data_IF_528533663679
#
_entry.id   IF_528533663679
#
_cell.length_a   1.000
_cell.length_b   1.000
_cell.length_c   1.000
_cell.angle_alpha   90.00
_cell.angle_beta   90.00
_cell.angle_gamma   90.00
#
_symmetry.space_group_name_H-M   'P 1'
#
loop_
_entity.id
_entity.type
_entity.pdbx_description
1 polymer ?
#
# COMPACT_ATOMS: atom_id res chain seq x y z
N UNK A 1 5.97 -3.07 27.11
CA UNK A 1 4.96 -3.44 26.02
C UNK A 1 5.03 -3.87 25.31
N UNK A 2 4.68 -5.38 25.11
CA UNK A 2 5.25 -6.88 24.16
C UNK A 2 4.89 -6.48 22.59
N UNK A 3 6.11 -6.67 22.27
CA UNK A 3 5.75 -6.37 20.57
C UNK A 3 4.69 -7.25 19.61
N UNK A 4 3.94 -6.22 19.32
CA UNK A 4 2.64 -6.79 18.26
C UNK A 4 3.59 -7.73 17.51
N UNK A 5 2.53 -8.83 17.27
CA UNK A 5 3.16 -10.00 16.47
C UNK A 5 2.45 -9.55 14.83
N UNK A 6 1.81 -9.28 15.04
CA UNK A 6 1.36 -8.38 13.45
C UNK A 6 2.10 -7.58 12.28
N UNK A 7 3.25 -7.01 13.03
CA UNK A 7 4.24 -6.81 11.90
C UNK A 7 5.40 -7.19 12.28
N UNK A 8 6.06 -7.89 10.99
CA UNK A 8 7.34 -8.22 11.71
C UNK A 8 8.93 -7.57 10.54
N UNK A 9 9.70 -7.07 11.60
CA UNK A 9 11.60 -6.69 10.91
C UNK A 9 12.16 -7.61 10.65
N UNK A 10 12.77 -7.96 9.30
CA UNK A 10 14.04 -8.66 9.66
C UNK A 10 15.01 -7.57 8.90
N UNK A 11 16.21 -7.59 9.69
CA UNK A 11 17.61 -6.59 9.40
C UNK A 11 18.12 -6.94 8.10
N UNK A 12 18.91 -5.71 7.62
CA UNK A 12 19.16 -6.11 6.56
C UNK A 12 20.13 -7.26 5.96
N UNK A 13 20.15 -7.90 5.66
CA UNK A 13 21.00 -8.59 4.93
C UNK A 13 22.35 -8.68 4.56
N UNK A 14 23.25 -9.10 4.00
CA UNK A 14 24.46 -9.00 3.59
C UNK A 14 24.52 -8.00 2.39
N UNK A 15 23.02 -7.83 1.78
CA UNK A 15 23.34 -7.48 0.24
C UNK A 15 22.60 -5.89 0.55
N UNK A 16 22.36 -5.29 1.90
CA UNK A 16 21.62 -4.34 2.50
C UNK A 16 20.15 -4.27 2.19
N UNK A 17 19.53 -5.26 2.31
CA UNK A 17 17.64 -5.31 1.78
C UNK A 17 16.95 -5.73 2.80
N UNK A 18 16.64 -4.69 3.52
CA UNK A 18 15.74 -4.86 4.77
C UNK A 18 14.23 -5.23 4.77
N UNK A 19 13.15 -6.49 5.66
CA UNK A 19 12.44 -6.40 5.25
C UNK A 19 11.25 -6.22 6.32
N UNK A 20 9.87 -5.94 5.95
CA UNK A 20 8.70 -5.90 7.02
C UNK A 20 7.94 -6.21 6.27
N UNK A 21 7.54 -7.36 7.42
CA UNK A 21 6.33 -8.50 6.87
C UNK A 21 5.12 -8.38 7.72
N UNK A 22 4.04 -8.24 7.24
CA UNK A 22 2.81 -7.94 7.88
C UNK A 22 2.34 -9.51 8.29
N UNK A 23 1.67 -9.91 9.50
CA UNK A 23 1.62 -11.08 10.33
C UNK A 23 0.47 -11.61 10.28
N UNK A 24 -0.64 -10.89 9.75
CA UNK A 24 -2.02 -11.23 10.05
C UNK A 24 -2.71 -12.15 8.93
N UNK A 25 -2.32 -12.87 9.07
CA UNK A 25 -2.78 -14.56 7.90
C UNK A 25 -4.62 -14.40 8.20
N UNK A 26 -5.43 -14.57 7.29
CA UNK A 26 -5.36 -14.91 5.72
C UNK A 26 -5.21 -13.31 5.18
N UNK A 27 -5.96 -12.38 5.80
CA UNK A 27 -6.46 -11.20 5.03
C UNK A 27 -5.61 -9.93 5.23
N UNK A 28 -4.78 -10.08 6.35
CA UNK A 28 -4.06 -9.05 6.44
C UNK A 28 -4.57 -7.85 6.34
N UNK A 29 -5.87 -7.66 6.99
CA UNK A 29 -6.81 -6.19 7.59
C UNK A 29 -5.14 -5.06 7.35
N UNK A 30 -6.09 -3.80 7.76
CA UNK A 30 -5.25 -2.73 7.83
C UNK A 30 -5.78 -2.20 9.21
N UNK A 31 -5.33 -1.88 10.10
CA UNK A 31 -6.06 -1.26 11.40
C UNK A 31 -4.90 0.09 11.72
N UNK A 32 -5.27 1.34 12.23
CA UNK A 32 -4.18 1.80 12.33
C UNK A 32 -3.13 1.87 13.47
N UNK A 33 -3.13 1.26 14.15
CA UNK A 33 -2.34 0.33 15.00
C UNK A 33 -1.13 -0.12 14.07
N UNK A 34 -1.41 -1.38 13.21
CA UNK A 34 -1.05 -1.55 12.26
C UNK A 34 0.10 -1.22 11.73
N UNK A 35 -0.38 0.20 10.94
CA UNK A 35 -0.19 1.15 10.11
C UNK A 35 1.12 1.90 10.75
N UNK A 36 0.84 2.20 12.30
CA UNK A 36 1.93 2.93 12.67
C UNK A 36 3.12 1.98 12.69
N UNK A 37 2.83 0.55 13.28
CA UNK A 37 3.81 -0.09 13.42
C UNK A 37 4.75 -0.32 12.29
N UNK A 38 4.31 -0.99 10.94
CA UNK A 38 4.92 -0.59 10.04
C UNK A 38 5.97 0.31 9.46
N UNK A 39 5.04 1.78 9.91
CA UNK A 39 5.82 3.23 9.67
C UNK A 39 6.85 3.19 10.54
N UNK A 40 6.94 2.57 11.44
CA UNK A 40 7.55 2.71 12.53
C UNK A 40 8.68 1.87 12.14
N UNK A 41 8.52 0.62 11.63
CA UNK A 41 9.58 -0.09 11.30
C UNK A 41 10.29 -0.09 9.59
N UNK A 42 9.89 0.83 9.28
CA UNK A 42 9.71 1.20 7.57
C UNK A 42 11.07 2.56 7.90
N UNK A 43 10.49 3.11 8.75
CA UNK A 43 11.69 4.38 8.84
C UNK A 43 12.38 3.92 10.14
N UNK A 44 12.68 2.82 10.93
CA UNK A 44 13.86 2.00 11.01
C UNK A 44 14.94 1.78 10.24
N UNK A 45 14.21 0.60 9.61
CA UNK A 45 15.18 0.57 8.03
C UNK A 45 15.53 1.54 7.48
N UNK A 46 15.01 2.82 7.16
CA UNK A 46 15.18 3.95 6.42
C UNK A 46 16.42 4.62 6.89
N UNK A 47 16.41 4.68 8.30
CA UNK A 47 17.45 5.60 9.02
C UNK A 47 18.88 4.64 9.48
N UNK A 48 18.64 3.15 8.99
CA UNK A 48 19.51 2.09 9.34
C UNK A 48 20.79 2.25 7.64
N UNK A 49 21.95 2.44 8.52
CA UNK A 49 23.18 2.67 7.27
C UNK A 49 23.49 1.22 6.60
N UNK A 50 23.05 0.35 6.99
CA UNK A 50 23.05 -0.74 6.53
C UNK A 50 22.07 -1.07 5.67
N UNK A 51 21.34 -0.64 5.55
CA UNK A 51 19.86 -0.64 4.92
C UNK A 51 20.00 0.03 3.72
N UNK A 52 20.01 -0.46 2.29
CA UNK A 52 20.24 0.50 0.48
C UNK A 52 18.66 0.55 0.48
N UNK A 53 17.71 -0.45 0.42
CA UNK A 53 16.44 -1.05 -0.13
C UNK A 53 15.83 -1.43 0.93
N UNK A 54 14.06 -1.55 0.62
CA UNK A 54 13.39 -2.16 1.73
C UNK A 54 12.11 -3.01 1.29
N UNK A 55 11.79 -4.25 1.62
CA UNK A 55 10.51 -4.62 0.84
C UNK A 55 9.35 -4.94 1.95
N UNK A 56 8.30 -5.03 1.45
CA UNK A 56 7.00 -4.40 2.04
C UNK A 56 6.12 -5.93 1.78
N UNK A 57 6.22 -6.98 2.74
CA UNK A 57 5.83 -8.42 1.97
C UNK A 57 4.66 -8.87 3.08
N UNK A 58 3.90 -9.24 2.88
CA UNK A 58 2.80 -10.23 4.09
C UNK A 58 2.36 -11.88 3.71
N UNK A 59 2.20 -12.32 4.77
CA UNK A 59 2.13 -13.50 4.93
C UNK A 59 0.41 -14.14 5.03
N UNK A 60 0.08 -15.10 4.24
CA UNK A 60 -0.86 -15.54 3.94
C UNK A 60 -1.10 -15.68 2.49
N UNK A 61 -2.93 -15.22 2.49
CA UNK A 61 -3.80 -15.38 1.24
C UNK A 61 -3.50 -14.19 0.57
N UNK A 62 -3.51 -12.81 0.99
CA UNK A 62 -3.73 -11.41 0.33
C UNK A 62 -2.04 -10.69 0.40
N UNK A 63 -1.72 -9.30 -0.14
CA UNK A 63 -0.73 -8.64 0.47
C UNK A 63 -1.88 -7.62 1.56
N UNK A 64 -2.69 -7.49 0.95
CA UNK A 64 -3.94 -6.79 2.09
C UNK A 64 -5.05 -6.79 1.89
N UNK A 65 -6.16 -7.02 2.10
CA UNK A 65 -7.46 -7.01 1.71
C UNK A 65 -7.92 -5.80 2.38
N UNK A 66 -7.69 -4.89 2.66
CA UNK A 66 -7.91 -2.94 3.07
C UNK A 66 -8.20 -3.24 4.49
N UNK A 67 -9.26 -2.42 4.81
CA UNK A 67 -10.16 -2.50 5.95
C UNK A 67 -10.74 -3.42 6.34
N UNK A 68 -10.73 -3.65 7.66
CA UNK A 68 -12.36 -4.64 8.28
C UNK A 68 -13.55 -3.86 8.56
N UNK A 69 -14.69 -4.35 7.32
CA UNK A 69 -15.50 -3.41 8.10
C UNK A 69 -16.56 -4.06 9.12
N UNK A 70 -16.20 -5.39 9.26
CA UNK A 70 -17.15 -5.98 10.10
C UNK A 70 -16.89 -6.36 11.55
N UNK A 71 -15.53 -5.68 12.18
CA UNK A 71 -15.37 -6.38 12.65
C UNK A 71 -15.69 -5.05 13.85
N UNK A 72 -15.35 -5.06 15.55
CA UNK A 72 -15.61 -4.30 16.55
C UNK A 72 -14.19 -3.52 16.53
N UNK A 73 -14.15 -1.86 16.31
CA UNK A 73 -13.03 -1.29 16.47
C UNK A 73 -12.68 -0.51 17.65
N UNK A 74 -11.17 -0.11 18.02
CA UNK A 74 -11.17 0.69 18.71
C UNK A 74 -11.33 2.25 18.55
N UNK A 75 -11.17 2.71 19.11
CA UNK A 75 -12.19 4.62 18.71
C UNK A 75 -10.80 5.17 18.24
N UNK A 76 -9.57 4.94 18.07
CA UNK A 76 -8.39 5.82 17.67
C UNK A 76 -8.39 4.70 16.01
N UNK A 77 -9.22 3.86 15.07
CA UNK A 77 -9.30 3.27 14.45
C UNK A 77 -10.35 3.59 13.47
N UNK A 78 -9.93 5.11 12.90
CA UNK A 78 -10.95 5.61 12.27
C UNK A 78 -10.20 5.80 10.79
N UNK A 79 -11.47 5.87 9.79
CA UNK A 79 -10.36 6.59 8.34
C UNK A 79 -9.57 7.75 8.53
N UNK A 80 -10.19 8.50 9.20
CA UNK A 80 -9.16 9.75 9.01
C UNK A 80 -7.30 9.34 9.40
N UNK A 81 -7.60 8.60 10.79
CA UNK A 81 -6.29 8.34 11.47
C UNK A 81 -5.71 7.25 9.95
N UNK A 82 -6.16 6.45 9.65
CA UNK A 82 -5.30 5.56 9.17
C UNK A 82 -5.13 6.35 7.57
N UNK A 83 -6.26 7.12 7.04
CA UNK A 83 -5.34 8.22 6.09
C UNK A 83 -4.33 9.01 6.44
N UNK A 84 -3.98 9.34 7.57
CA UNK A 84 -3.48 10.43 7.79
C UNK A 84 -1.69 9.71 8.32
N UNK A 85 -1.57 8.30 8.30
CA UNK A 85 -1.01 7.87 8.20
C UNK A 85 0.09 7.73 6.40
N UNK A 86 -0.81 7.70 5.50
CA UNK A 86 -0.34 7.73 3.87
C UNK A 86 0.67 8.08 3.41
N UNK A 87 0.71 9.52 3.78
CA UNK A 87 2.32 10.42 3.36
C UNK A 87 3.40 9.95 4.10
N UNK A 88 3.37 9.17 5.41
CA UNK A 88 4.57 8.44 5.68
C UNK A 88 5.11 7.74 4.75
N UNK A 89 4.32 7.11 4.23
CA UNK A 89 5.06 5.77 2.92
C UNK A 89 5.38 6.10 2.22
N UNK A 90 5.10 7.61 1.88
CA UNK A 90 5.82 8.16 0.68
C UNK A 90 7.15 8.91 0.91
N UNK A 91 7.24 9.31 2.35
CA UNK A 91 8.71 10.12 2.27
C UNK A 91 9.49 10.02 2.61
N UNK A 92 9.85 7.95 2.79
CA UNK A 92 10.55 7.37 3.34
C UNK A 92 12.04 7.89 1.98
N UNK A 93 13.32 8.16 2.28
CA UNK A 93 14.45 8.34 1.39
C UNK A 93 14.95 7.25 0.17
N UNK A 94 14.79 6.14 1.57
CA UNK A 94 15.23 4.99 0.48
C UNK A 94 13.90 4.52 -0.12
N UNK A 95 14.71 3.65 -1.42
CA UNK A 95 13.07 2.90 -2.29
C UNK A 95 13.04 2.03 -1.30
N UNK A 96 11.95 1.77 -1.21
CA UNK A 96 10.73 0.70 -0.81
C UNK A 96 9.84 -0.72 -2.46
N UNK A 97 9.80 -1.48 -1.97
CA UNK A 97 9.40 -2.16 -3.24
C UNK A 97 7.86 -3.41 -2.06
N UNK A 98 6.85 -2.96 -2.74
CA UNK A 98 5.89 -4.07 -3.04
C UNK A 98 5.90 -5.40 -3.29
N UNK A 99 6.00 -6.12 -2.53
CA UNK A 99 6.07 -7.73 -2.79
C UNK A 99 4.57 -8.40 -2.63
N UNK A 100 3.55 -8.29 -3.91
CA UNK A 100 2.39 -8.68 -3.81
C UNK A 100 2.27 -10.23 -3.99
N UNK A 101 1.76 -11.01 -3.02
CA UNK A 101 1.58 -12.33 -3.48
C UNK A 101 0.40 -13.08 -3.88
N UNK A 102 -0.79 -12.07 -3.65
CA UNK A 102 -2.24 -12.43 -3.62
C UNK A 102 -3.02 -10.61 -3.96
N UNK A 103 -4.59 -10.83 -3.37
CA UNK A 103 -5.12 -9.44 -3.59
C UNK A 103 -4.32 -8.16 -2.97
N UNK A 104 -4.32 -7.05 -3.33
CA UNK A 104 -3.99 -5.84 -2.92
C UNK A 104 -5.13 -5.10 -3.16
N UNK A 105 -6.43 -4.61 -2.08
CA UNK A 105 -7.55 -4.66 -1.87
C UNK A 105 -7.95 -3.13 -1.04
N UNK A 106 -8.58 -2.49 -1.72
CA UNK A 106 -8.93 -0.97 -1.19
C UNK A 106 -7.79 -0.55 -0.76
N UNK A 107 -7.73 0.05 0.68
CA UNK A 107 -6.44 0.55 1.52
C UNK A 107 -5.30 -0.69 1.37
N UNK A 108 -5.41 -1.55 1.02
CA UNK A 108 -4.27 -2.38 1.10
C UNK A 108 -3.47 -2.05 -1.03
N UNK A 109 -4.30 -1.79 -1.22
CA UNK A 109 -4.06 -1.12 -2.76
C UNK A 109 -3.61 0.26 -2.75
N UNK A 110 -4.15 1.06 -2.25
CA UNK A 110 -3.51 2.19 -1.71
C UNK A 110 -2.07 2.10 -1.42
N UNK A 111 -2.06 1.31 0.27
CA UNK A 111 -0.74 1.34 0.77
C UNK A 111 0.57 0.27 -0.77
N UNK A 112 -0.26 -0.47 -1.44
CA UNK A 112 0.96 -1.04 -2.57
C UNK A 112 1.48 -0.03 -3.60
N UNK A 113 0.40 1.07 -3.56
CA UNK A 113 0.67 2.45 -4.60
C UNK A 113 1.41 3.61 -4.50
N UNK A 114 1.71 3.45 -2.94
CA UNK A 114 3.06 4.19 -2.24
C UNK A 114 4.23 3.49 -2.54
N UNK A 115 4.50 2.36 -2.79
CA UNK A 115 5.68 2.03 -2.74
C UNK A 115 6.43 2.20 -3.82
N UNK A 116 7.73 2.66 -4.30
CA UNK A 116 8.11 3.30 -4.92
C UNK A 116 8.30 2.15 -6.55
N UNK A 117 8.35 1.17 -6.18
CA UNK A 117 8.17 -0.42 -6.92
C UNK A 117 7.28 -1.70 -6.65
N UNK A 118 6.11 -2.62 -7.57
CA UNK A 118 5.21 -3.43 -7.40
C UNK A 118 5.81 -4.45 -8.08
N UNK A 119 6.11 -5.85 -7.34
CA UNK A 119 6.77 -7.20 -7.79
C UNK A 119 5.67 -8.16 -7.42
N UNK A 120 4.78 -8.34 -8.23
CA UNK A 120 3.58 -9.42 -8.03
C UNK A 120 3.91 -11.10 -8.13
N UNK A 121 3.48 -11.80 -7.85
CA UNK A 121 3.13 -13.15 -7.96
C UNK A 121 2.26 -12.41 -9.31
N UNK A 122 1.94 -13.93 -10.53
CA UNK A 122 0.78 -13.62 -11.54
C UNK A 122 -0.21 -13.91 -11.05
N UNK A 123 -0.52 -14.92 -10.16
CA UNK A 123 -2.05 -15.26 -9.28
C UNK A 123 -2.38 -13.52 -8.53
N UNK A 124 -1.27 -13.16 -8.51
CA UNK A 124 -1.96 -11.32 -7.51
C UNK A 124 -3.05 -10.94 -8.19
N UNK A 125 -3.65 -9.72 -7.81
CA UNK A 125 -4.58 -8.81 -8.47
C UNK A 125 -4.18 -7.65 -7.63
N UNK A 126 -4.88 -6.60 -8.26
CA UNK A 126 -5.17 -5.08 -7.72
C UNK A 126 -6.57 -5.06 -7.50
N UNK A 127 -7.09 -4.15 -6.74
CA UNK A 127 -8.71 -3.80 -6.49
C UNK A 127 -8.62 -2.45 -6.06
N UNK A 128 -9.65 -1.52 -6.72
CA UNK A 128 -10.22 -0.88 -5.89
C UNK A 128 -11.50 -0.87 -5.36
N UNK A 129 -12.01 -1.79 -4.45
CA UNK A 129 -13.06 -2.32 -3.98
C UNK A 129 -14.27 -1.17 -3.69
N UNK A 130 -13.78 0.01 -3.82
CA UNK A 130 -14.15 1.47 -2.73
C UNK A 130 -15.71 1.75 -3.67
N UNK A 131 -15.48 1.91 -4.79
CA UNK A 131 -16.94 2.04 -5.41
C UNK A 131 -18.40 1.13 -5.20
N UNK A 132 -17.84 -0.17 -5.47
CA UNK A 132 -19.17 -1.20 -5.05
C UNK A 132 -19.57 -1.16 -3.67
N UNK A 133 -18.73 -0.60 -3.10
CA UNK A 133 -19.26 -0.22 -1.27
C UNK A 133 -19.77 0.96 -0.91
N UNK A 134 -20.64 1.63 -2.33
CA UNK A 134 -21.18 2.71 -2.29
C UNK A 134 -20.12 4.25 -1.64
N UNK A 135 -18.70 3.92 -1.46
CA UNK A 135 -17.99 5.16 -1.29
C UNK A 135 -16.54 5.66 -1.85
N UNK A 136 -16.23 6.61 -1.98
CA UNK A 136 -15.29 7.51 -2.61
C UNK A 136 -14.21 6.26 -2.41
N UNK A 137 -13.29 6.51 -3.28
CA UNK A 137 -11.51 5.81 -2.84
C UNK A 137 -11.00 6.52 -1.85
N UNK A 138 -9.62 6.27 -1.42
CA UNK A 138 -9.07 6.66 -0.57
C UNK A 138 -7.38 5.88 -0.77
N UNK A 139 -6.87 6.29 0.33
CA UNK A 139 -5.25 6.50 0.82
C UNK A 139 -4.07 6.69 -0.43
N UNK A 140 -4.84 7.78 -1.05
CA UNK A 140 -3.93 8.74 -1.79
C UNK A 140 -4.16 8.02 -3.67
N UNK A 141 -5.02 7.42 -3.49
CA UNK A 141 -4.77 6.89 -4.79
C UNK A 141 -5.53 7.96 -5.90
N UNK A 142 -6.16 8.76 -5.65
CA UNK A 142 -6.39 10.08 -6.49
C UNK A 142 -5.17 10.80 -7.27
N UNK A 143 -4.20 10.29 -6.39
CA UNK A 143 -2.55 10.96 -6.78
C UNK A 143 -1.57 9.52 -7.45
N UNK A 144 -1.54 8.72 -6.68
CA UNK A 144 -0.50 7.80 -7.13
C UNK A 144 -1.74 6.64 -8.20
N UNK A 145 -2.43 6.32 -8.39
CA UNK A 145 -3.41 5.33 -9.44
C UNK A 145 -3.23 6.58 -10.97
N UNK A 146 -3.50 7.95 -10.96
CA UNK A 146 -3.16 8.45 -12.34
C UNK A 146 -1.58 8.64 -12.49
N UNK A 147 -0.82 8.70 -11.53
CA UNK A 147 0.83 9.01 -11.61
C UNK A 147 1.66 7.90 -12.27
N UNK A 148 0.85 6.50 -12.10
CA UNK A 148 1.19 5.04 -12.82
C UNK A 148 0.53 4.92 -13.71
N UNK A 149 -0.25 5.53 -14.10
CA UNK A 149 -1.13 4.26 -15.58
C UNK A 149 -1.89 5.67 -15.83
N UNK A 150 -1.90 6.75 -15.68
CA UNK A 150 -2.55 7.95 -16.35
C UNK A 150 -3.89 7.84 -16.27
N UNK A 151 -4.35 9.29 -16.45
CA UNK A 151 -5.82 10.00 -15.86
C UNK A 151 -6.87 8.92 -16.50
N UNK A 152 -6.98 8.46 -17.48
CA UNK A 152 -8.37 7.87 -18.31
C UNK A 152 -8.21 6.55 -17.57
N UNK A 153 -7.17 5.68 -17.57
CA UNK A 153 -7.41 4.36 -17.25
C UNK A 153 -7.40 4.50 -15.56
N UNK A 154 -6.85 5.13 -14.56
CA UNK A 154 -7.25 5.48 -13.27
C UNK A 154 -8.69 5.78 -12.96
N UNK A 155 -9.45 6.85 -13.77
CA UNK A 155 -11.02 7.03 -13.75
C UNK A 155 -11.41 5.26 -13.88
N UNK A 156 -11.52 4.70 -15.02
CA UNK A 156 -11.58 3.47 -15.20
C UNK A 156 -11.93 2.61 -14.62
N UNK A 157 -10.88 2.50 -13.54
CA UNK A 157 -10.48 1.19 -12.89
C UNK A 157 -10.86 1.80 -10.91
N UNK A 158 -11.26 2.67 -11.16
CA UNK A 158 -11.65 3.60 -9.63
C UNK A 158 -13.39 3.65 -10.11
N UNK A 159 -14.05 3.94 -11.07
CA UNK A 159 -15.20 4.12 -11.59
C UNK A 159 -15.48 2.50 -11.77
N UNK A 160 -15.08 1.70 -12.13
CA UNK A 160 -15.44 0.32 -12.04
C UNK A 160 -15.62 -0.21 -10.81
N UNK A 161 -14.56 -0.31 -9.87
CA UNK A 161 -14.39 -0.76 -9.31
C UNK A 161 -14.34 -2.35 -9.46
N UNK A 162 -13.44 -2.34 -10.74
CA UNK A 162 -12.98 -4.23 -11.38
C UNK A 162 -11.64 -4.46 -10.88
N UNK A 163 -11.38 -5.81 -10.47
CA UNK A 163 -10.34 -6.30 -10.46
C UNK A 163 -9.09 -6.05 -11.84
N UNK A 164 -7.74 -5.36 -11.55
CA UNK A 164 -7.03 -5.60 -12.55
C UNK A 164 -5.92 -6.59 -12.54
N UNK A 165 -6.11 -7.75 -13.40
CA UNK A 165 -5.11 -9.24 -13.33
C UNK A 165 -3.38 -8.85 -13.47
N UNK A 166 -2.92 -9.42 -13.22
CA UNK A 166 -0.94 -9.08 -13.25
C UNK A 166 -0.48 -8.87 -14.60
N UNK A 167 -1.33 -9.73 -15.69
CA UNK A 167 -0.87 -9.51 -16.80
C UNK A 167 -1.70 -7.70 -17.69
N UNK A 168 -2.97 -7.29 -17.10
CA UNK A 168 -3.49 -6.02 -17.36
C UNK A 168 -2.11 -5.35 -16.43
N UNK A 169 -1.87 -5.95 -15.66
CA UNK A 169 -0.86 -4.40 -14.16
C UNK A 169 -0.02 -4.07 -14.89
N UNK A 170 0.96 -5.28 -15.92
CA UNK A 170 2.36 -5.18 -16.14
C UNK A 170 2.22 -4.61 -17.60
N UNK A 171 1.15 -4.43 -18.15
CA UNK A 171 1.01 -3.81 -19.74
C UNK A 171 0.73 -2.24 -19.02
N UNK A 172 0.15 -2.33 -18.41
CA UNK A 172 -0.37 -0.56 -18.04
C UNK A 172 0.57 0.03 -16.78
N UNK A 173 1.87 -0.42 -16.55
CA UNK A 173 2.91 0.18 -15.87
C UNK A 173 2.31 0.00 -14.31
N UNK A 174 1.47 -1.03 -14.04
CA UNK A 174 0.54 -0.58 -12.61
C UNK A 174 1.46 -1.55 -11.53
N UNK A 175 2.07 -2.26 -12.35
CA UNK A 175 2.93 -3.41 -11.63
C UNK A 175 4.47 -3.13 -12.33
N UNK A 176 5.53 -3.13 -11.70
CA UNK A 176 6.74 -3.43 -12.11
C UNK A 176 7.67 -4.49 -12.74
N UNK A 177 7.12 -5.92 -12.21
CA UNK A 177 7.44 -7.16 -12.13
C UNK A 177 6.70 -8.14 -11.93
N UNK A 178 6.26 -9.08 -12.99
CA UNK A 178 5.70 -10.28 -12.20
C UNK A 178 6.57 -11.45 -12.19
N UNK A 179 6.41 -12.08 -11.72
CA UNK A 179 6.72 -14.20 -11.54
C UNK A 179 5.74 -14.89 -10.76
N UNK A 180 6.15 -15.96 -11.52
CA UNK A 180 5.22 -17.08 -10.55
C UNK A 180 5.31 -17.06 -9.00
N UNK A 181 4.34 -17.15 -8.53
CA UNK A 181 4.30 -17.05 -7.03
C UNK A 181 5.60 -17.56 -6.39
N UNK A 182 6.05 -19.02 -6.87
CA UNK A 182 6.90 -19.53 -5.96
C UNK A 182 8.37 -18.30 -6.10
N UNK A 183 8.67 -17.84 -6.89
CA UNK A 183 9.74 -17.23 -7.71
C UNK A 183 9.78 -15.34 -7.11
N UNK A 184 8.44 -15.18 -6.54
CA UNK A 184 8.28 -13.97 -6.34
C UNK A 184 8.75 -12.79 -5.24
N UNK A 185 9.09 -13.75 -4.24
CA UNK A 185 10.21 -13.28 -2.94
C UNK A 185 11.38 -13.12 -3.82
N UNK A 186 12.16 -14.14 -4.47
CA UNK A 186 13.83 -13.96 -5.12
C UNK A 186 13.78 -13.14 -5.97
N UNK A 187 11.97 -12.98 -6.65
CA UNK A 187 12.43 -11.63 -7.87
C UNK A 187 12.38 -10.41 -7.05
N UNK A 188 11.35 -10.21 -6.00
CA UNK A 188 11.65 -8.80 -5.38
C UNK A 188 13.23 -8.66 -4.50
N UNK A 189 13.63 -9.66 -3.83
CA UNK A 189 14.95 -9.79 -3.44
C UNK A 189 15.86 -9.23 -4.44
N UNK A 190 16.04 -9.61 -5.73
CA UNK A 190 17.39 -9.26 -6.69
C UNK A 190 17.13 -7.89 -6.80
N UNK A 191 15.58 -7.33 -7.07
CA UNK A 191 15.53 -6.05 -8.04
C UNK A 191 15.96 -5.42 -6.25
N UNK A 192 15.52 -5.57 -5.29
CA UNK A 192 15.86 -4.77 -4.31
C UNK A 192 17.82 -4.68 -3.88
N UNK A 193 18.11 -5.68 -4.30
CA UNK A 193 19.84 -5.98 -3.98
C UNK A 193 20.12 -5.00 -5.39
N UNK A 194 19.68 -4.94 -6.41
CA UNK A 194 20.40 -3.83 -7.52
C UNK A 194 19.85 -2.68 -7.06
N UNK A 195 19.25 -2.31 -6.51
CA UNK A 195 19.13 -0.86 -6.02
C UNK A 195 19.63 -0.53 -5.16
N UNK A 196 19.80 -1.30 -3.76
CA UNK A 196 21.00 -1.71 -2.50
C UNK A 196 22.39 -0.96 -2.93
N UNK A 197 22.45 -1.58 -3.77
CA UNK A 197 24.06 -1.41 -4.37
C UNK A 197 24.17 0.18 -5.10
N UNK A 198 23.44 0.71 -5.29
CA UNK A 198 23.53 2.27 -5.82
C UNK A 198 24.08 2.71 -4.86
N UNK A 199 24.44 4.00 -5.24
CA UNK A 199 25.31 5.27 -4.37
C UNK A 199 23.98 5.79 -3.91
N UNK A 200 23.73 5.24 -2.57
CA UNK A 200 22.28 5.68 -1.57
C UNK A 200 22.25 7.36 -1.39
N UNK A 201 22.98 8.43 -1.77
CA UNK A 201 22.94 9.75 -2.10
C UNK A 201 22.32 10.20 -3.45
N UNK A 202 22.81 9.76 -4.35
CA UNK A 202 22.95 9.78 -5.82
C UNK A 202 20.87 9.15 -5.92
N UNK A 203 20.26 7.68 -5.56
CA UNK A 203 19.55 7.19 -5.65
C UNK A 203 18.27 7.94 -4.20
N UNK A 204 18.91 8.22 -3.44
CA UNK A 204 17.72 9.11 -2.81
C UNK A 204 17.47 11.01 -3.31
N UNK A 205 18.61 11.69 -4.56
CA UNK A 205 18.27 12.50 -4.61
C UNK A 205 17.49 12.16 -5.92
N UNK A 206 17.69 10.83 -6.94
CA UNK A 206 16.74 10.65 -8.06
C UNK A 206 15.15 10.55 -7.89
N UNK A 207 15.02 9.88 -6.44
CA UNK A 207 13.43 9.45 -6.04
C UNK A 207 12.83 10.58 -5.45
N UNK A 208 13.26 11.60 -4.92
CA UNK A 208 12.88 13.12 -4.49
C UNK A 208 12.92 13.89 -5.61
N UNK A 209 13.78 13.86 -6.55
CA UNK A 209 13.13 14.81 -7.74
C UNK A 209 12.05 13.85 -8.60
N UNK A 210 12.00 12.29 -8.97
CA UNK A 210 10.93 12.35 -9.76
C UNK A 210 9.67 12.06 -8.57
N UNK A 211 9.53 11.89 -7.25
CA UNK A 211 8.41 12.15 -6.65
C UNK A 211 7.66 13.48 -6.42
N UNK A 212 8.80 14.83 -6.20
CA UNK A 212 8.64 15.80 -6.30
C UNK A 212 6.88 16.11 -6.32
N UNK A 213 6.53 16.29 -7.98
CA UNK A 213 5.26 16.66 -8.03
C UNK A 213 4.12 15.42 -7.42
N UNK A 214 4.47 14.09 -7.37
CA UNK A 214 3.43 13.38 -6.68
C UNK A 214 3.48 13.60 -5.28
N UNK A 215 4.43 13.80 -4.61
CA UNK A 215 4.27 14.51 -3.30
C UNK A 215 3.61 15.49 -2.91
N UNK A 216 3.53 16.63 -3.95
CA UNK A 216 3.02 18.12 -3.95
C UNK A 216 1.10 18.15 -3.64
N UNK A 217 1.09 16.84 -4.80
CA UNK A 217 -0.45 16.80 -4.58
C UNK A 217 -0.87 15.79 -4.15
N UNK A 218 -0.25 15.01 -2.66
CA UNK A 218 -0.55 13.90 -2.66
C UNK A 218 -1.74 14.10 -1.36
N UNK A 219 -0.80 15.34 -0.41
CA UNK A 219 -1.45 15.43 0.85
C UNK A 219 -3.13 16.07 0.55
N UNK A 220 -3.43 17.06 -0.64
CA UNK A 220 -4.68 17.66 -0.89
C UNK A 220 -5.24 16.49 -0.90
N UNK A 221 -4.97 15.69 -1.79
CA UNK A 221 -5.34 14.27 -2.49
C UNK A 221 -6.41 13.33 -1.46
N UNK A 222 -5.53 13.10 0.06
CA UNK A 222 -5.84 12.56 0.79
C UNK A 222 -6.87 13.54 1.92
N UNK A 223 -6.77 14.84 1.94
CA UNK A 223 -8.05 15.29 2.38
C UNK A 223 -9.03 15.62 1.63
N UNK A 224 -8.96 15.55 0.21
CA UNK A 224 -9.86 15.44 -0.68
C UNK A 224 -10.80 13.85 -0.73
N UNK A 225 -10.06 12.74 -0.50
CA UNK A 225 -10.58 11.45 -0.20
C UNK A 225 -11.17 11.36 0.95
N UNK A 226 -11.01 11.98 2.34
CA UNK A 226 -11.55 11.70 3.47
C UNK A 226 -12.75 12.64 3.57
N UNK A 227 -13.08 13.89 3.32
CA UNK A 227 -14.36 14.86 2.63
C UNK A 227 -14.79 14.20 2.19
N UNK A 228 -14.60 13.43 1.25
CA UNK A 228 -15.71 12.81 0.13
C UNK A 228 -16.31 11.47 0.33
N UNK A 229 -15.26 10.81 1.25
CA UNK A 229 -15.49 9.37 1.75
C UNK A 229 -16.63 9.36 3.28
N UNK A 230 -16.27 9.93 4.08
CA UNK A 230 -16.88 10.86 4.75
C UNK A 230 -18.63 10.95 4.42
N UNK A 231 -18.91 11.74 3.39
CA UNK A 231 -20.03 11.91 2.83
C UNK A 231 -20.78 11.10 2.76
N UNK A 232 -20.21 10.05 2.30
CA UNK A 232 -21.05 8.88 2.17
C UNK A 232 -21.24 7.68 2.92
N UNK A 233 -20.50 7.98 4.22
CA UNK A 233 -21.03 6.58 5.01
C UNK A 233 -22.04 6.79 5.44
N UNK A 234 -23.16 7.36 5.82
CA UNK A 234 -24.26 7.39 5.79
C UNK A 234 -25.68 7.43 4.88
N UNK A 235 -24.93 6.80 3.86
CA UNK A 235 -25.96 6.33 2.47
C UNK A 235 -26.26 5.25 2.65
N UNK A 236 -27.40 4.87 1.95
CA UNK A 236 -28.03 3.81 1.81
C UNK A 236 -27.60 2.52 0.95
N UNK A 237 -26.60 3.33 -0.22
CA UNK A 237 -25.70 2.38 -0.79
C UNK A 237 -24.66 1.98 0.08
N UNK A 238 -23.79 2.75 0.46
CA UNK A 238 -22.82 2.20 1.73
C UNK A 238 -23.20 1.58 2.88
N UNK A 239 -24.27 1.50 3.80
CA UNK A 239 -24.69 0.46 4.64
C UNK A 239 -25.98 -0.64 4.30
N UNK A 240 -25.93 -1.13 2.96
CA UNK A 240 -26.43 -1.76 2.43
C UNK A 240 -25.31 -2.73 2.09
N UNK A 241 -24.13 -2.28 1.35
CA UNK A 241 -22.99 -3.02 1.44
C UNK A 241 -22.15 -3.40 2.41
N UNK A 242 -22.29 -2.63 3.97
CA UNK A 242 -21.54 -3.35 4.87
C UNK A 242 -22.22 -4.00 5.56
N UNK A 243 -23.60 -4.45 5.62
CA UNK A 243 -24.43 -5.22 6.34
C UNK A 243 -25.14 -4.01 8.05
N UNK A 244 -24.84 -2.82 7.57
CA UNK A 244 -25.28 -1.70 8.24
C UNK A 244 -25.01 -1.54 9.69
N UNK A 245 -23.61 -2.45 9.55
CA UNK A 245 -22.75 -1.80 10.95
C UNK A 245 -22.01 -0.76 11.34
N UNK A 246 -21.61 -0.18 10.01
CA UNK A 246 -20.79 0.99 10.54
C UNK A 246 -21.52 2.29 10.79
N UNK A 247 -21.17 2.44 11.76
CA UNK A 247 -21.33 3.96 12.21
C UNK A 247 -20.04 4.64 12.47
N UNK A 248 -20.56 6.17 11.79
CA UNK A 248 -19.20 7.09 11.86
C UNK A 248 -19.36 7.53 12.91
N UNK A 249 -18.34 7.01 13.93
CA UNK A 249 -18.23 8.03 15.70
C UNK A 249 -17.41 9.40 15.15
#
# INVERSE_FOLDING_TARGET
MTASTDVRTIDPDVDGVGVVELCRPPENYLTIFVLWEMLAQMRALNSNSNCGAIIVRSQGKHFCAGRDWGTARAPEDTAEAIYATAPGFLDLTKPWIAELTGGSIGVGMGLAMCADYRVAADSAYLWAKFVSLGIHHGFGLTATLPWAVGNQRAMEILSTGRRVSMDEAITIGLVDRVSPLGDVSESAHRFAVTLASQPPLALASIKATMRSTLLSQFESAIDHERRAQTALYDTDDFQSATGGGYRYA
#
